data_IF_733553608573
#
_entry.id   IF_733553608573
#
_cell.length_a   1.000
_cell.length_b   1.000
_cell.length_c   1.000
_cell.angle_alpha   90.00
_cell.angle_beta   90.00
_cell.angle_gamma   90.00
#
_symmetry.space_group_name_H-M   'P 1'
#
loop_
_entity.id
_entity.type
_entity.pdbx_description
1 polymer ?
#
# COMPACT_ATOMS: atom_id res chain seq x y z
N UNK A 1 -29.52 -19.59 -3.99
CA UNK A 1 -30.17 -18.60 -4.05
C UNK A 1 -29.46 -18.25 -2.06
N UNK A 2 -28.72 -19.03 -1.71
CA UNK A 2 -28.63 -18.99 -0.21
C UNK A 2 -26.84 -18.67 -0.29
N UNK A 3 -26.34 -19.32 -1.62
CA UNK A 3 -25.09 -18.89 -1.97
C UNK A 3 -24.74 -17.33 -3.04
N UNK A 4 -26.30 -16.58 -3.53
CA UNK A 4 -26.36 -15.57 -3.95
C UNK A 4 -26.35 -14.97 -3.08
N UNK A 5 -27.00 -15.00 -1.51
CA UNK A 5 -27.42 -14.07 -0.70
C UNK A 5 -26.09 -14.04 0.61
N UNK A 6 -25.32 -14.90 0.35
CA UNK A 6 -24.14 -15.05 1.00
C UNK A 6 -22.83 -13.77 0.10
N UNK A 7 -23.08 -13.52 -1.21
CA UNK A 7 -22.30 -12.60 -2.37
C UNK A 7 -22.96 -11.29 -2.04
N UNK A 8 -24.05 -11.36 -1.62
CA UNK A 8 -24.46 -9.91 -2.00
C UNK A 8 -24.13 -8.73 -0.86
N UNK A 9 -22.90 -8.92 0.25
CA UNK A 9 -22.39 -7.93 0.61
C UNK A 9 -22.76 -6.96 1.85
N UNK A 10 -24.56 -7.54 2.30
CA UNK A 10 -25.35 -7.22 3.07
C UNK A 10 -26.66 -6.70 3.00
N UNK A 11 -26.90 -6.55 1.48
CA UNK A 11 -28.35 -6.30 0.67
C UNK A 11 -28.97 -7.77 0.69
N UNK A 12 -28.96 -8.89 1.05
CA UNK A 12 -29.29 -10.18 0.86
C UNK A 12 -30.78 -9.96 1.41
N UNK A 13 -30.78 -9.70 3.09
CA UNK A 13 -31.79 -9.16 4.41
C UNK A 13 -33.03 -8.20 3.44
N UNK A 14 -32.34 -7.60 2.55
CA UNK A 14 -33.21 -5.92 2.35
C UNK A 14 -34.01 -7.32 1.09
N UNK A 15 -33.28 -7.48 0.06
CA UNK A 15 -33.67 -8.17 -0.90
C UNK A 15 -34.94 -8.78 -0.77
N UNK A 16 -34.82 -10.08 0.76
CA UNK A 16 -36.42 -10.32 0.74
C UNK A 16 -37.16 -9.88 1.23
N UNK A 17 -37.29 -8.20 1.40
CA UNK A 17 -38.40 -7.65 1.95
C UNK A 17 -39.15 -6.66 0.45
N UNK A 18 -38.61 -6.73 -0.48
CA UNK A 18 -39.29 -6.88 -1.22
C UNK A 18 -40.35 -8.06 -1.66
N UNK A 19 -41.21 -7.42 -2.64
CA UNK A 19 -42.27 -8.29 -3.64
C UNK A 19 -41.50 -9.59 -4.12
N UNK A 20 -42.30 -10.73 -4.32
CA UNK A 20 -42.01 -11.86 -5.70
C UNK A 20 -41.50 -10.77 -6.58
N UNK A 21 -39.94 -10.96 -6.44
CA UNK A 21 -39.37 -10.11 -7.56
C UNK A 21 -39.95 -11.50 -8.84
N UNK A 22 -39.83 -11.43 -9.84
CA UNK A 22 -39.96 -12.06 -10.83
C UNK A 22 -38.40 -12.25 -11.80
N UNK A 23 -37.98 -13.57 -11.04
CA UNK A 23 -36.65 -13.83 -11.14
C UNK A 23 -36.93 -14.67 -12.36
N UNK A 24 -36.21 -14.10 -13.68
CA UNK A 24 -36.04 -14.74 -14.92
C UNK A 24 -35.06 -15.35 -15.10
N UNK A 25 -34.99 -16.58 -15.27
CA UNK A 25 -33.73 -17.43 -15.73
C UNK A 25 -33.28 -17.10 -16.77
N UNK A 26 -31.90 -16.73 -17.06
CA UNK A 26 -31.56 -16.18 -18.16
C UNK A 26 -30.34 -17.45 -18.11
N UNK A 27 -29.86 -18.57 -18.82
CA UNK A 27 -28.70 -19.18 -19.38
C UNK A 27 -28.80 -19.79 -17.51
N UNK A 28 -30.08 -20.03 -16.65
CA UNK A 28 -30.31 -21.03 -15.62
C UNK A 28 -29.61 -19.85 -14.29
N UNK A 29 -29.38 -18.76 -14.57
CA UNK A 29 -29.32 -17.45 -13.54
C UNK A 29 -30.28 -16.86 -13.31
N UNK A 30 -30.99 -16.46 -12.16
CA UNK A 30 -31.75 -16.05 -11.57
C UNK A 30 -31.64 -14.53 -11.85
N UNK A 31 -31.92 -13.87 -12.42
CA UNK A 31 -31.96 -12.06 -13.25
C UNK A 31 -32.91 -11.47 -12.94
N UNK A 32 -33.33 -10.53 -11.94
CA UNK A 32 -33.94 -9.43 -11.71
C UNK A 32 -34.28 -8.25 -13.20
N UNK A 33 -35.72 -8.87 -13.60
CA UNK A 33 -35.91 -7.99 -14.95
C UNK A 33 -37.16 -7.00 -14.19
N UNK A 34 -37.90 -6.77 -13.52
CA UNK A 34 -38.16 -5.89 -13.30
C UNK A 34 -39.27 -5.89 -12.30
N UNK A 35 -39.49 -4.92 -11.33
CA UNK A 35 -40.99 -5.31 -10.52
C UNK A 35 -41.76 -4.77 -10.72
N UNK A 36 -42.70 -5.10 -11.58
CA UNK A 36 -43.91 -4.94 -12.41
C UNK A 36 -45.51 -5.34 -10.99
N UNK A 37 -45.84 -4.69 -10.55
CA UNK A 37 -46.26 -3.64 -9.55
C UNK A 37 -44.95 -2.96 -9.09
N UNK A 38 -44.39 -1.61 -9.28
CA UNK A 38 -43.82 -1.16 -7.94
C UNK A 38 -44.16 -1.87 -6.70
N UNK A 39 -42.73 -1.86 -6.07
CA UNK A 39 -43.41 -2.50 -4.49
C UNK A 39 -44.14 -1.30 -3.35
N UNK A 40 -45.08 -1.83 -2.80
CA UNK A 40 -46.28 -1.28 -1.96
C UNK A 40 -45.78 -0.28 -0.86
N UNK A 41 -45.88 0.05 -0.14
CA UNK A 41 -45.97 1.32 1.31
C UNK A 41 -45.45 -0.24 2.11
N UNK A 42 -45.73 -0.80 2.50
CA UNK A 42 -45.62 -1.82 3.14
C UNK A 42 -44.27 -2.29 2.94
N UNK A 43 -43.83 -3.20 1.83
CA UNK A 43 -43.04 -3.47 1.23
C UNK A 43 -41.87 -2.52 1.71
N UNK A 44 -42.08 -1.78 1.23
CA UNK A 44 -40.89 -0.37 1.73
C UNK A 44 -41.37 -0.22 2.80
N UNK A 45 -41.90 -0.41 3.89
CA UNK A 45 -41.82 -0.39 5.51
C UNK A 45 -40.88 -1.65 5.75
N UNK A 46 -41.36 -2.50 5.44
CA UNK A 46 -40.42 -4.12 5.45
C UNK A 46 -38.92 -3.78 5.03
N UNK A 47 -38.65 -3.36 4.22
CA UNK A 47 -37.39 -2.84 3.98
C UNK A 47 -36.57 -1.88 4.58
N UNK A 48 -37.07 -0.89 5.16
CA UNK A 48 -36.77 0.32 5.91
C UNK A 48 -35.98 -0.25 7.42
N UNK A 49 -37.06 -1.43 7.66
CA UNK A 49 -37.52 -2.08 9.17
C UNK A 49 -35.40 -2.65 9.34
N UNK A 50 -35.41 -3.61 7.99
CA UNK A 50 -34.15 -3.94 7.80
C UNK A 50 -32.95 -3.34 7.21
N UNK A 51 -33.30 -2.18 6.20
CA UNK A 51 -32.19 -1.57 6.04
C UNK A 51 -31.22 -0.63 7.19
N UNK A 52 -31.75 -0.23 8.24
CA UNK A 52 -31.52 0.20 9.56
C UNK A 52 -30.74 -0.39 10.17
N UNK A 53 -30.42 -1.55 9.67
CA UNK A 53 -29.38 -2.86 10.57
C UNK A 53 -28.49 -2.92 9.42
N UNK A 54 -28.15 -2.47 8.40
CA UNK A 54 -27.22 -2.60 7.63
C UNK A 54 -26.06 -1.32 8.01
N UNK A 55 -24.28 -1.65 8.41
CA UNK A 55 -23.63 -0.59 8.53
C UNK A 55 -22.60 -0.60 7.51
N UNK A 56 -22.39 -1.64 6.87
CA UNK A 56 -21.46 -2.02 5.84
C UNK A 56 -21.98 -2.65 4.60
N UNK A 57 -21.50 -1.98 3.67
CA UNK A 57 -22.25 -2.14 2.20
C UNK A 57 -21.25 -2.00 1.12
N UNK A 58 -21.12 -3.49 0.47
CA UNK A 58 -19.92 -3.89 0.02
C UNK A 58 -20.97 -4.09 -1.77
N UNK A 59 -19.62 -3.13 -3.17
CA UNK A 59 -20.53 -3.02 -4.20
C UNK A 59 -19.88 -3.29 -5.28
N UNK A 60 -18.75 -4.64 -5.01
CA UNK A 60 -17.58 -5.07 -6.10
C UNK A 60 -17.67 -5.52 -7.10
N UNK A 61 -17.85 -4.46 -8.03
CA UNK A 61 -18.12 -4.52 -9.39
C UNK A 61 -17.00 -5.96 -9.82
N UNK A 62 -17.69 -7.44 -10.50
CA UNK A 62 -16.91 -8.17 -10.19
C UNK A 62 -16.40 -8.49 -12.01
N UNK A 63 -15.42 -7.89 -11.79
CA UNK A 63 -14.64 -7.56 -13.48
C UNK A 63 -15.12 -8.23 -14.67
N UNK A 64 -14.86 -10.09 -14.20
CA UNK A 64 -15.31 -10.44 -15.03
C UNK A 64 -16.03 -11.69 -14.81
N UNK A 65 -16.94 -11.98 -13.81
CA UNK A 65 -18.02 -13.20 -13.72
C UNK A 65 -19.50 -12.29 -14.25
N UNK A 66 -19.94 -12.38 -15.73
CA UNK A 66 -20.82 -12.34 -15.77
C UNK A 66 -22.54 -12.25 -15.76
N UNK A 67 -22.16 -13.42 -14.37
CA UNK A 67 -23.67 -14.00 -14.04
C UNK A 67 -24.23 -12.74 -12.62
N UNK A 68 -23.10 -12.53 -11.46
CA UNK A 68 -23.81 -12.08 -11.00
C UNK A 68 -24.05 -10.50 -10.52
N UNK A 69 -23.79 -9.50 -11.65
CA UNK A 69 -24.05 -8.37 -11.85
C UNK A 69 -24.91 -7.53 -12.52
N UNK A 70 -26.27 -8.57 -12.90
CA UNK A 70 -27.45 -8.04 -13.49
C UNK A 70 -28.26 -8.05 -12.12
N UNK A 71 -27.99 -8.79 -10.89
CA UNK A 71 -28.99 -8.83 -10.20
C UNK A 71 -28.58 -7.80 -9.31
N UNK A 72 -27.61 -7.76 -8.51
CA UNK A 72 -27.10 -6.17 -7.73
C UNK A 72 -27.80 -4.99 -8.66
N UNK A 73 -27.67 -4.99 -10.29
CA UNK A 73 -27.48 -3.51 -11.20
C UNK A 73 -29.43 -3.51 -11.31
N UNK A 74 -29.81 -4.53 -11.25
CA UNK A 74 -31.41 -4.11 -11.12
C UNK A 74 -32.21 -4.08 -9.86
N UNK A 75 -31.27 -4.80 -8.75
CA UNK A 75 -31.79 -3.97 -7.37
C UNK A 75 -32.01 -2.62 -7.16
N UNK A 76 -30.80 -2.05 -7.18
CA UNK A 76 -30.14 -0.92 -7.29
C UNK A 76 -30.99 -0.17 -8.53
N UNK A 77 -31.12 -0.50 -9.41
CA UNK A 77 -32.14 0.74 -10.66
C UNK A 77 -33.67 0.54 -9.78
N UNK A 78 -34.11 -0.58 -9.37
CA UNK A 78 -35.56 -0.70 -8.03
C UNK A 78 -35.33 0.24 -7.05
N UNK A 79 -34.09 0.47 -6.19
CA UNK A 79 -33.67 1.70 -5.23
C UNK A 79 -33.72 3.31 -6.23
N UNK A 80 -33.36 3.10 -7.32
CA UNK A 80 -33.23 4.27 -8.00
C UNK A 80 -34.53 4.89 -8.15
N UNK A 81 -35.07 4.16 -9.23
CA UNK A 81 -36.53 4.24 -9.68
C UNK A 81 -37.79 4.68 -8.71
N UNK A 82 -37.83 4.13 -7.81
CA UNK A 82 -39.23 3.44 -7.13
C UNK A 82 -38.81 3.73 -5.31
N UNK A 83 -37.62 4.02 -4.89
CA UNK A 83 -37.15 4.13 -3.27
C UNK A 83 -37.41 5.78 -3.01
N UNK A 84 -38.24 6.48 -2.46
CA UNK A 84 -38.46 7.95 -2.36
C UNK A 84 -37.78 8.33 -1.29
N UNK A 85 -36.62 7.69 -0.36
CA UNK A 85 -35.85 8.09 1.09
C UNK A 85 -34.70 8.23 1.09
N UNK A 86 -34.22 7.64 1.92
CA UNK A 86 -32.55 7.81 2.63
C UNK A 86 -32.93 5.79 2.82
N UNK A 87 -31.63 4.87 1.56
CA UNK A 87 -31.85 3.89 1.41
C UNK A 87 -31.50 3.06 2.67
N UNK A 88 -30.15 3.41 3.24
CA UNK A 88 -29.49 3.08 4.29
C UNK A 88 -29.14 3.44 5.21
N UNK A 89 -29.91 4.24 6.18
CA UNK A 89 -30.08 5.65 6.97
C UNK A 89 -29.04 5.29 8.08
N UNK A 90 -27.96 4.33 8.18
CA UNK A 90 -27.40 3.80 9.01
C UNK A 90 -26.16 3.43 8.98
N UNK A 91 -25.84 3.39 6.96
CA UNK A 91 -24.82 3.15 6.66
C UNK A 91 -23.16 3.95 7.48
N UNK A 92 -22.39 3.04 7.38
CA UNK A 92 -20.86 3.88 8.22
C UNK A 92 -19.93 3.62 7.04
N UNK A 93 -19.59 2.58 6.38
CA UNK A 93 -18.83 2.50 5.60
C UNK A 93 -19.44 1.74 3.75
N UNK A 94 -19.17 2.31 2.99
CA UNK A 94 -19.28 2.13 1.87
C UNK A 94 -18.02 1.81 1.40
N UNK A 95 -18.15 0.11 0.36
CA UNK A 95 -16.96 -0.31 -0.24
C UNK A 95 -17.56 -0.01 -1.87
N UNK A 96 -17.09 0.42 -2.81
CA UNK A 96 -17.63 0.59 -4.22
C UNK A 96 -16.43 0.32 -5.18
N UNK A 97 -16.68 -0.40 -6.13
CA UNK A 97 -16.41 0.08 -7.71
C UNK A 97 -17.32 0.87 -8.51
N UNK A 98 -16.77 2.20 -8.78
CA UNK A 98 -17.60 2.92 -9.20
C UNK A 98 -17.08 2.77 -10.85
N UNK A 99 -17.89 1.35 -11.72
CA UNK A 99 -18.05 1.25 -13.21
C UNK A 99 -19.16 2.45 -13.31
N UNK A 100 -19.55 2.41 -15.02
CA UNK A 100 -20.66 3.14 -15.90
C UNK A 100 -21.74 3.48 -15.23
N UNK A 101 -22.22 1.69 -14.36
CA UNK A 101 -23.55 1.62 -13.72
C UNK A 101 -23.42 1.91 -12.49
N UNK A 102 -22.44 1.43 -11.38
CA UNK A 102 -22.67 1.72 -10.21
C UNK A 102 -22.04 2.86 -9.80
N UNK A 103 -21.62 3.84 -10.56
CA UNK A 103 -21.32 5.70 -10.21
C UNK A 103 -22.67 6.36 -9.45
N UNK A 104 -23.61 6.80 -10.57
CA UNK A 104 -24.83 7.03 -10.47
C UNK A 104 -25.84 6.26 -9.33
N UNK A 105 -25.46 4.87 -9.64
CA UNK A 105 -26.53 4.43 -8.36
C UNK A 105 -26.03 4.64 -6.73
N UNK A 106 -24.52 4.43 -6.42
CA UNK A 106 -23.72 5.06 -5.31
C UNK A 106 -24.56 5.87 -5.00
N UNK A 107 -24.39 6.67 -5.33
CA UNK A 107 -24.56 8.25 -5.01
C UNK A 107 -25.83 7.82 -3.99
N UNK A 108 -26.86 7.15 -3.71
CA UNK A 108 -27.80 7.29 -3.08
C UNK A 108 -27.27 6.59 -1.31
N UNK A 109 -26.52 6.38 -1.47
CA UNK A 109 -25.85 5.33 -0.04
C UNK A 109 -24.67 6.57 0.22
N UNK A 110 -24.43 7.72 -0.61
CA UNK A 110 -24.07 9.10 -0.01
C UNK A 110 -24.28 9.81 0.82
N UNK A 111 -24.85 9.33 2.80
CA UNK A 111 -25.14 10.23 3.64
C UNK A 111 -24.49 10.27 5.04
N UNK A 112 -25.12 10.85 5.20
CA UNK A 112 -24.61 12.00 6.54
C UNK A 112 -23.68 10.87 7.35
N UNK A 113 -24.56 9.80 7.94
CA UNK A 113 -24.06 8.30 8.59
C UNK A 113 -22.73 8.04 8.11
N UNK A 114 -22.19 8.49 6.78
CA UNK A 114 -21.26 7.52 6.40
C UNK A 114 -20.09 7.79 7.14
N UNK A 115 -19.07 7.41 7.58
CA UNK A 115 -17.67 7.75 8.06
C UNK A 115 -16.66 7.10 6.85
N UNK A 116 -16.55 5.94 6.59
CA UNK A 116 -15.83 5.65 5.50
C UNK A 116 -15.99 5.32 4.46
N UNK A 117 -15.56 5.24 3.57
CA UNK A 117 -15.85 5.38 1.85
C UNK A 117 -14.25 4.58 1.21
N UNK A 118 -14.65 3.35 0.68
CA UNK A 118 -13.43 2.61 -0.46
C UNK A 118 -13.98 3.11 -1.85
N UNK A 119 -13.87 3.73 -3.02
CA UNK A 119 -14.38 3.66 -3.67
C UNK A 119 -13.46 3.54 -4.61
N UNK A 120 -13.29 2.45 -5.89
CA UNK A 120 -12.75 2.12 -6.69
C UNK A 120 -13.36 2.51 -7.97
N UNK A 121 -12.38 3.20 -9.01
CA UNK A 121 -13.59 4.21 -10.15
C UNK A 121 -12.71 3.68 -11.47
N UNK A 122 -13.65 3.45 -12.29
CA UNK A 122 -13.40 2.92 -13.79
C UNK A 122 -13.59 4.34 -14.88
N UNK A 123 -13.43 3.78 -15.66
CA UNK A 123 -13.27 4.68 -17.02
C UNK A 123 -14.10 5.98 -17.47
N UNK A 124 -15.68 6.03 -16.68
CA UNK A 124 -16.41 6.67 -17.15
C UNK A 124 -16.01 7.91 -15.91
N UNK A 125 -15.00 9.36 -16.44
CA UNK A 125 -15.31 10.01 -15.34
C UNK A 125 -16.43 10.76 -15.33
N UNK A 126 -17.56 11.15 -15.68
CA UNK A 126 -18.38 12.30 -15.73
C UNK A 126 -18.94 11.96 -14.51
N UNK A 127 -19.22 10.69 -14.12
CA UNK A 127 -19.70 9.84 -13.12
C UNK A 127 -19.09 9.78 -11.92
N UNK A 128 -17.50 9.82 -12.12
CA UNK A 128 -16.96 9.74 -10.95
C UNK A 128 -17.05 11.13 -10.44
N UNK A 129 -16.43 11.80 -11.12
CA UNK A 129 -16.26 13.95 -10.31
C UNK A 129 -17.90 13.86 -10.24
N UNK A 130 -19.03 13.34 -10.67
CA UNK A 130 -20.54 13.78 -9.80
C UNK A 130 -20.31 13.06 -8.46
N UNK A 131 -20.23 11.77 -8.29
CA UNK A 131 -19.84 11.27 -7.57
C UNK A 131 -19.40 11.49 -5.87
N UNK A 132 -17.74 12.21 -6.49
CA UNK A 132 -16.88 12.85 -5.94
C UNK A 132 -17.18 14.33 -5.10
N UNK A 133 -18.19 15.05 -5.86
CA UNK A 133 -18.14 16.38 -5.51
C UNK A 133 -19.37 16.01 -4.65
N UNK A 134 -20.19 14.95 -4.52
CA UNK A 134 -21.50 14.78 -3.55
C UNK A 134 -20.27 14.30 -2.03
N UNK A 135 -18.97 14.00 -2.28
CA UNK A 135 -18.68 13.99 -0.92
C UNK A 135 -18.89 14.50 -0.11
N UNK A 136 -18.51 15.67 -0.38
CA UNK A 136 -18.46 17.71 0.25
C UNK A 136 -19.76 17.57 1.10
N UNK A 137 -20.79 16.99 1.21
CA UNK A 137 -22.16 17.29 1.82
C UNK A 137 -22.04 16.20 2.86
N UNK A 138 -20.99 15.22 2.95
CA UNK A 138 -21.03 14.34 3.85
C UNK A 138 -19.99 14.89 5.20
N UNK A 139 -20.54 15.83 6.22
CA UNK A 139 -20.47 15.90 7.12
C UNK A 139 -18.96 15.26 8.17
N UNK A 140 -19.28 14.01 8.42
CA UNK A 140 -19.24 12.80 9.31
C UNK A 140 -18.37 11.82 9.00
N UNK A 141 -17.84 11.99 7.41
CA UNK A 141 -16.97 11.56 6.72
C UNK A 141 -15.10 11.71 6.91
N UNK A 142 -14.43 10.26 7.45
CA UNK A 142 -13.76 10.34 8.27
C UNK A 142 -12.66 9.93 7.60
N UNK A 143 -12.65 8.75 6.67
CA UNK A 143 -11.79 8.15 5.85
C UNK A 143 -11.87 7.86 4.51
N UNK A 144 -11.78 8.50 3.57
CA UNK A 144 -11.72 7.87 2.26
C UNK A 144 -10.63 7.53 1.45
N UNK A 145 -10.63 6.17 0.43
CA UNK A 145 -9.83 5.46 -0.48
C UNK A 145 -10.50 5.31 -1.22
N UNK A 146 -9.21 6.44 -2.49
CA UNK A 146 -10.07 6.38 -4.07
C UNK A 146 -8.62 5.58 -4.76
N UNK A 147 -9.29 4.45 -5.22
CA UNK A 147 -8.45 3.99 -6.33
C UNK A 147 -8.64 4.00 -7.98
N UNK A 148 -7.89 4.01 -8.89
CA UNK A 148 -7.86 4.10 -10.01
C UNK A 148 -6.92 3.01 -10.46
N UNK A 149 -7.69 2.36 -11.74
CA UNK A 149 -7.08 1.28 -12.46
C UNK A 149 -5.78 1.34 -13.80
N UNK A 150 -6.61 2.75 -14.65
CA UNK A 150 -5.68 3.50 -15.65
C UNK A 150 -5.34 4.94 -15.33
N UNK A 151 -4.60 5.02 -15.91
CA UNK A 151 -4.15 6.58 -15.48
C UNK A 151 -3.13 7.62 -16.88
N UNK A 152 -3.41 8.04 -18.02
CA UNK A 152 -2.64 8.79 -18.67
C UNK A 152 -3.93 9.66 -19.57
N UNK A 153 -4.30 10.69 -19.04
CA UNK A 153 -4.91 11.73 -20.00
C UNK A 153 -5.73 12.58 -19.43
N UNK A 154 -6.16 13.71 -20.12
CA UNK A 154 -7.16 14.72 -19.33
C UNK A 154 -8.01 15.05 -18.28
N UNK A 155 -8.69 13.77 -18.48
CA UNK A 155 -9.72 13.81 -17.73
C UNK A 155 -9.16 13.58 -16.21
N UNK A 156 -8.06 12.99 -15.61
CA UNK A 156 -7.35 12.57 -14.45
C UNK A 156 -7.21 14.34 -13.72
N UNK A 157 -6.87 15.14 -14.56
CA UNK A 157 -6.56 16.54 -13.74
C UNK A 157 -8.11 16.96 -13.93
N UNK A 158 -9.14 16.90 -14.43
CA UNK A 158 -10.12 17.33 -13.53
C UNK A 158 -10.78 16.76 -12.37
N UNK A 159 -10.79 15.07 -12.63
CA UNK A 159 -10.99 14.77 -11.27
C UNK A 159 -10.21 15.04 -9.97
N UNK A 160 -9.04 14.91 -10.25
CA UNK A 160 -7.96 15.40 -8.81
C UNK A 160 -8.34 16.85 -8.75
N UNK A 161 -8.66 17.89 -9.29
CA UNK A 161 -9.27 18.85 -9.07
C UNK A 161 -10.34 18.66 -8.32
N UNK A 162 -11.23 18.31 -8.56
CA UNK A 162 -12.01 17.91 -7.60
C UNK A 162 -12.36 16.79 -6.39
N UNK A 163 -11.77 16.09 -6.56
CA UNK A 163 -10.85 15.71 -5.31
C UNK A 163 -10.52 16.63 -4.63
N UNK A 164 -9.67 17.48 -4.55
CA UNK A 164 -9.43 18.73 -4.23
C UNK A 164 -9.97 19.65 -3.73
N UNK A 165 -11.07 20.19 -4.47
CA UNK A 165 -11.81 20.58 -3.60
C UNK A 165 -12.70 19.93 -2.68
N UNK A 166 -13.30 19.02 -2.98
CA UNK A 166 -14.24 17.96 -1.96
C UNK A 166 -13.45 17.76 -0.74
N UNK A 167 -12.40 17.70 -0.34
CA UNK A 167 -11.18 17.12 0.33
C UNK A 167 -11.35 19.06 1.37
N UNK A 168 -10.89 19.87 0.52
CA UNK A 168 -11.55 21.35 1.45
C UNK A 168 -12.75 21.27 2.15
N UNK A 169 -13.48 20.76 1.50
CA UNK A 169 -14.90 21.01 2.55
C UNK A 169 -14.80 19.44 3.97
N UNK A 170 -14.41 18.58 3.76
CA UNK A 170 -14.07 17.84 4.98
C UNK A 170 -13.80 18.34 6.28
N UNK A 171 -14.15 19.11 7.10
CA UNK A 171 -13.53 19.43 8.20
C UNK A 171 -13.07 17.98 9.17
N UNK A 172 -13.89 16.72 9.14
CA UNK A 172 -13.67 15.35 9.82
C UNK A 172 -12.77 14.60 9.23
N UNK A 173 -12.23 15.01 8.47
CA UNK A 173 -11.48 13.74 8.05
C UNK A 173 -9.98 13.15 8.68
N UNK A 174 -9.48 12.69 8.83
CA UNK A 174 -8.79 11.65 9.66
C UNK A 174 -7.82 11.01 8.57
N UNK A 175 -8.15 10.11 7.77
CA UNK A 175 -7.65 9.20 6.41
C UNK A 175 -7.64 9.72 5.30
N UNK A 176 -6.90 9.78 4.14
CA UNK A 176 -7.26 9.82 2.96
C UNK A 176 -5.96 9.02 2.29
N UNK A 177 -6.90 8.59 1.69
CA UNK A 177 -5.80 7.35 0.35
C UNK A 177 -6.42 8.20 -0.49
N UNK A 178 -5.56 8.70 -1.76
CA UNK A 178 -6.05 9.15 -2.89
C UNK A 178 -5.63 8.36 -4.45
N UNK A 179 -4.50 7.61 -3.47
CA UNK A 179 -4.06 6.71 -4.92
C UNK A 179 -3.00 7.45 -5.41
N UNK A 180 -3.19 7.27 -7.45
CA UNK A 180 -2.33 8.31 -7.89
C UNK A 180 -3.20 9.99 -7.49
N UNK A 181 -4.19 10.33 -6.85
CA UNK A 181 -4.49 11.91 -7.39
C UNK A 181 -3.21 12.50 -6.75
N UNK A 182 -3.26 13.81 -7.57
CA UNK A 182 -2.18 14.81 -7.04
C UNK A 182 -3.24 15.86 -6.65
N UNK A 183 -3.21 15.86 -5.19
CA UNK A 183 -3.94 16.96 -4.08
C UNK A 183 -3.65 18.66 -4.33
N UNK A 184 -4.14 19.14 -4.83
CA UNK A 184 -3.52 21.18 -4.73
C UNK A 184 -3.12 21.70 -3.68
N UNK A 185 -2.49 22.02 -3.67
CA UNK A 185 -1.87 23.08 -2.66
C UNK A 185 -2.55 23.57 -1.58
N UNK A 186 -3.62 24.14 -2.24
CA UNK A 186 -5.05 24.53 -1.11
C UNK A 186 -5.66 23.06 -0.55
N UNK A 187 -5.71 22.07 -1.07
CA UNK A 187 -6.30 20.45 -0.16
C UNK A 187 -5.12 20.39 0.88
N UNK A 188 -3.97 20.47 0.42
CA UNK A 188 -2.80 19.73 1.63
C UNK A 188 -2.67 21.09 2.63
N UNK A 189 -2.80 22.15 2.18
CA UNK A 189 -2.61 23.38 2.85
C UNK A 189 -4.12 22.99 4.07
N UNK A 190 -5.11 22.69 3.78
CA UNK A 190 -5.83 22.47 4.51
C UNK A 190 -6.05 20.68 5.51
N UNK A 191 -5.96 20.00 4.36
CA UNK A 191 -5.56 18.96 5.59
C UNK A 191 -4.68 18.93 6.46
N UNK A 192 -3.09 19.61 6.06
CA UNK A 192 -2.53 20.74 7.66
C UNK A 192 -2.83 20.83 8.90
N UNK A 193 -3.90 21.27 8.36
CA UNK A 193 -4.65 22.14 9.35
C UNK A 193 -5.33 21.36 10.60
N UNK A 194 -5.94 19.73 9.81
CA UNK A 194 -7.06 19.49 10.35
C UNK A 194 -6.24 18.38 11.92
N UNK A 195 -7.00 18.50 12.91
CA UNK A 195 -6.17 18.00 14.31
C UNK A 195 -6.39 16.78 14.64
N UNK A 196 -7.27 15.85 13.74
CA UNK A 196 -7.28 14.48 13.94
C UNK A 196 -6.55 13.74 12.62
N UNK A 197 -5.99 14.82 11.44
CA UNK A 197 -5.64 13.67 10.25
C UNK A 197 -4.19 13.04 10.75
N UNK A 198 -4.15 12.18 10.53
CA UNK A 198 -3.34 10.95 10.93
C UNK A 198 -2.88 9.86 9.54
N UNK A 199 -3.89 10.24 8.57
CA UNK A 199 -3.12 9.39 7.13
C UNK A 199 -2.90 9.95 6.31
N UNK A 200 -2.18 9.93 4.86
CA UNK A 200 -2.16 11.02 3.90
C UNK A 200 -1.54 9.70 3.02
N UNK A 201 -1.93 9.14 2.08
CA UNK A 201 -1.52 8.61 0.73
C UNK A 201 -1.82 9.43 -0.47
N UNK A 202 -0.70 10.07 -1.55
CA UNK A 202 -0.89 10.84 -2.37
C UNK A 202 -0.02 10.73 -3.68
N UNK A 203 -0.55 10.80 -4.60
CA UNK A 203 0.74 10.68 -5.58
C UNK A 203 1.07 12.47 -6.21
N UNK A 204 2.49 12.40 -6.75
CA UNK A 204 2.96 13.63 -6.79
C UNK A 204 2.52 14.54 -8.82
N UNK A 205 2.67 15.28 -8.60
CA UNK A 205 2.42 15.40 -9.87
C UNK A 205 3.26 17.13 -9.89
N UNK A 206 4.79 17.70 -11.22
CA UNK A 206 5.65 18.60 -11.15
C UNK A 206 4.71 19.96 -10.37
N UNK A 207 3.18 20.61 -10.49
CA UNK A 207 2.57 21.29 -10.19
C UNK A 207 2.98 21.12 -8.46
N UNK A 208 2.68 19.87 -8.05
CA UNK A 208 2.57 19.89 -6.73
C UNK A 208 3.83 19.55 -5.70
N UNK A 209 4.86 19.08 -6.37
CA UNK A 209 6.16 19.10 -5.91
C UNK A 209 7.16 20.22 -5.92
N UNK A 210 6.80 21.35 -6.59
CA UNK A 210 6.57 22.91 -7.10
C UNK A 210 6.84 23.58 -5.50
N UNK A 211 5.82 23.20 -4.88
CA UNK A 211 5.10 23.90 -3.70
C UNK A 211 6.21 24.16 -2.39
N UNK A 212 6.21 25.41 -2.14
CA UNK A 212 7.27 25.99 -1.43
C UNK A 212 7.23 25.18 -0.09
N UNK A 213 8.26 24.80 0.49
CA UNK A 213 8.22 24.33 1.77
C UNK A 213 7.58 24.99 3.59
N UNK A 214 7.24 26.20 2.78
CA UNK A 214 6.52 27.17 3.86
C UNK A 214 5.75 27.03 4.16
N UNK A 215 4.62 26.43 3.02
CA UNK A 215 3.69 26.19 3.21
C UNK A 215 2.73 25.23 4.08
N UNK A 216 3.45 23.89 3.95
CA UNK A 216 3.11 22.94 4.71
C UNK A 216 3.94 22.81 6.01
N UNK A 217 4.78 23.33 5.84
CA UNK A 217 5.76 22.91 7.34
C UNK A 217 5.48 23.38 8.44
N UNK A 218 5.17 22.76 9.63
CA UNK A 218 5.06 22.60 10.59
C UNK A 218 3.52 22.71 11.07
N UNK A 219 2.53 21.92 10.12
CA UNK A 219 1.26 22.19 10.12
C UNK A 219 0.82 20.76 10.68
N UNK A 220 0.87 19.62 9.96
CA UNK A 220 0.74 18.28 10.32
C UNK A 220 1.47 17.61 11.48
N UNK A 221 0.52 18.14 12.67
CA UNK A 221 0.66 17.72 13.70
C UNK A 221 0.79 16.63 14.28
N UNK A 222 -0.69 15.31 13.65
CA UNK A 222 -0.88 14.55 14.36
C UNK A 222 -0.78 13.12 12.39
N UNK A 223 -0.29 13.51 11.65
CA UNK A 223 -0.06 13.15 10.97
C UNK A 223 1.29 11.95 11.40
N UNK A 224 0.49 10.48 10.89
CA UNK A 224 1.74 9.51 11.47
C UNK A 224 2.14 8.49 10.19
N UNK A 225 1.20 8.45 9.36
CA UNK A 225 1.42 7.73 7.99
C UNK A 225 1.59 8.47 7.18
N UNK A 226 2.34 8.35 6.37
CA UNK A 226 2.56 9.18 4.95
C UNK A 226 3.35 8.13 3.62
N UNK A 227 2.33 8.18 2.59
CA UNK A 227 2.16 6.97 1.56
C UNK A 227 2.74 8.15 0.24
N UNK A 228 3.63 7.96 -0.22
CA UNK A 228 4.08 9.00 -1.39
C UNK A 228 3.94 8.04 -2.56
N UNK A 229 3.49 8.57 -4.07
CA UNK A 229 3.86 7.88 -5.18
C UNK A 229 4.50 9.29 -6.28
N UNK A 230 5.70 8.48 -6.69
CA UNK A 230 6.28 9.31 -7.19
C UNK A 230 5.62 8.79 -8.91
N UNK A 231 4.85 9.96 -9.68
CA UNK A 231 4.58 10.22 -10.96
C UNK A 231 5.45 10.94 -12.01
N UNK A 232 5.37 10.52 -13.09
CA UNK A 232 5.57 10.32 -14.54
C UNK A 232 6.41 11.72 -14.65
N UNK A 233 7.06 12.91 -14.79
CA UNK A 233 7.18 14.34 -15.26
C UNK A 233 7.67 14.94 -13.73
N UNK A 234 8.22 14.17 -12.58
CA UNK A 234 8.48 14.71 -11.65
C UNK A 234 10.29 14.30 -11.85
N UNK A 235 11.19 15.31 -11.25
CA UNK A 235 12.31 14.84 -11.14
C UNK A 235 13.03 14.08 -9.54
N UNK A 236 13.82 13.41 -9.51
CA UNK A 236 14.24 13.55 -8.04
C UNK A 236 14.98 14.76 -7.27
N UNK A 237 15.26 15.41 -8.32
CA UNK A 237 15.88 16.91 -6.96
C UNK A 237 14.95 17.49 -6.46
N UNK A 238 13.40 17.31 -7.10
CA UNK A 238 12.50 18.12 -6.47
C UNK A 238 11.68 17.14 -5.01
N UNK A 239 12.03 16.17 -5.30
CA UNK A 239 10.95 15.12 -4.20
C UNK A 239 11.63 15.07 -3.05
N UNK A 240 13.08 15.80 -2.36
CA UNK A 240 13.51 15.90 -1.62
C UNK A 240 13.02 16.97 -0.83
N UNK A 241 12.52 18.74 -1.14
CA UNK A 241 12.44 19.20 -1.04
C UNK A 241 10.93 19.14 -0.72
N UNK A 242 10.28 18.11 -1.30
CA UNK A 242 8.72 18.15 -1.13
C UNK A 242 8.45 17.49 0.39
N UNK A 243 9.40 16.34 0.39
CA UNK A 243 9.44 15.24 1.64
C UNK A 243 9.84 15.99 2.98
N UNK A 244 10.87 16.83 2.77
CA UNK A 244 11.13 18.04 3.93
C UNK A 244 10.29 19.13 4.35
N UNK A 245 9.34 19.07 3.71
CA UNK A 245 7.65 19.60 4.20
C UNK A 245 7.27 18.93 5.65
N UNK A 246 7.42 17.56 5.15
CA UNK A 246 6.40 16.85 6.45
C UNK A 246 7.51 16.52 7.48
N UNK A 247 9.36 16.90 7.38
CA UNK A 247 9.66 16.51 8.50
C UNK A 247 9.53 16.53 9.74
N UNK A 248 8.55 18.07 9.99
CA UNK A 248 8.35 18.32 11.58
C UNK A 248 6.99 17.20 12.03
N UNK A 249 6.33 16.85 11.01
CA UNK A 249 5.07 15.76 11.65
C UNK A 249 5.76 14.36 11.96
N UNK A 250 5.03 14.03 12.94
CA UNK A 250 5.47 12.75 13.87
C UNK A 250 4.81 11.20 13.42
N UNK A 251 5.96 11.16 11.96
CA UNK A 251 5.73 10.40 10.95
C UNK A 251 6.12 9.12 11.53
N UNK A 252 5.23 8.38 11.79
CA UNK A 252 5.84 6.56 12.16
C UNK A 252 5.99 5.58 10.86
N UNK A 253 5.41 5.86 10.21
CA UNK A 253 4.97 5.26 8.46
C UNK A 253 5.64 5.74 7.62
N UNK A 254 6.60 5.68 7.07
CA UNK A 254 6.93 6.49 5.62
C UNK A 254 6.97 5.26 4.60
N UNK A 255 6.03 5.39 3.60
CA UNK A 255 6.13 4.61 1.95
C UNK A 255 6.52 5.29 1.02
N UNK A 256 7.13 5.10 -0.17
CA UNK A 256 7.43 5.51 -1.21
C UNK A 256 7.85 4.77 -2.56
N UNK A 257 7.15 5.31 -2.91
CA UNK A 257 6.87 4.34 -4.31
C UNK A 257 7.56 5.28 -5.66
N UNK A 258 8.38 4.86 -6.27
CA UNK A 258 8.39 5.51 -7.71
C UNK A 258 8.42 4.38 -8.61
N UNK A 259 7.92 4.48 -9.84
CA UNK A 259 7.18 4.24 -10.83
C UNK A 259 8.12 4.11 -12.11
N UNK A 260 8.48 3.19 -12.76
CA UNK A 260 9.45 3.07 -13.67
C UNK A 260 9.26 3.90 -15.07
N UNK A 261 8.05 4.69 -15.38
CA UNK A 261 7.79 5.60 -16.09
C UNK A 261 8.56 6.79 -15.74
N UNK A 262 8.70 7.11 -14.60
CA UNK A 262 9.20 8.57 -13.65
C UNK A 262 10.80 8.74 -14.27
N UNK A 263 11.40 7.88 -14.21
CA UNK A 263 13.07 7.87 -14.31
C UNK A 263 13.21 7.91 -15.71
N UNK A 264 13.98 9.09 -16.45
CA UNK A 264 14.43 9.21 -17.42
C UNK A 264 15.49 7.92 -18.48
N UNK A 265 15.73 7.51 -19.22
CA UNK A 265 16.71 6.47 -19.26
C UNK A 265 18.17 6.91 -19.02
N UNK A 266 18.34 8.45 -19.04
CA UNK A 266 19.32 8.88 -18.65
C UNK A 266 19.63 9.12 -17.12
N UNK A 267 18.45 8.95 -16.42
CA UNK A 267 18.39 9.29 -14.68
C UNK A 267 19.76 8.69 -13.99
N UNK A 268 20.69 9.26 -13.36
CA UNK A 268 21.60 8.39 -13.13
C UNK A 268 21.18 8.60 -11.52
N UNK A 269 21.81 7.07 -10.46
CA UNK A 269 21.22 6.74 -9.00
C UNK A 269 21.99 8.12 -8.52
N UNK A 270 22.62 8.52 -9.01
CA UNK A 270 22.94 10.25 -7.62
C UNK A 270 22.10 10.86 -7.54
N UNK A 271 20.85 10.55 -8.24
CA UNK A 271 19.50 11.85 -8.51
C UNK A 271 19.06 11.49 -7.15
N UNK A 272 18.99 10.29 -6.40
CA UNK A 272 17.93 10.03 -5.35
C UNK A 272 18.78 10.46 -4.31
N UNK A 273 19.98 11.03 -4.28
CA UNK A 273 21.06 11.02 -2.85
C UNK A 273 20.01 12.45 -2.13
N UNK A 274 19.44 13.37 -2.42
CA UNK A 274 18.84 14.55 -2.18
C UNK A 274 17.33 13.62 -1.28
N UNK A 275 16.83 12.83 -2.06
CA UNK A 275 15.93 12.10 -1.56
C UNK A 275 16.37 11.25 -0.28
N UNK A 276 17.27 10.43 -0.49
CA UNK A 276 17.85 9.12 1.09
C UNK A 276 18.40 10.46 1.74
N UNK A 277 18.92 11.74 1.55
CA UNK A 277 19.08 12.83 2.57
C UNK A 277 18.08 13.18 3.31
N UNK A 278 16.65 13.43 2.38
CA UNK A 278 15.46 13.88 3.23
C UNK A 278 14.73 12.63 4.08
N UNK A 279 14.85 11.62 3.87
CA UNK A 279 14.71 10.59 4.87
C UNK A 279 15.10 10.36 6.11
N UNK A 280 16.49 11.04 6.18
CA UNK A 280 17.07 11.01 7.67
C UNK A 280 16.22 12.21 8.83
N UNK A 281 15.33 13.16 7.53
CA UNK A 281 15.24 14.13 8.78
C UNK A 281 13.62 13.78 9.20
N UNK A 282 13.14 12.26 9.57
CA UNK A 282 12.35 12.08 10.42
C UNK A 282 12.62 10.90 11.60
N UNK A 283 12.71 11.70 12.67
CA UNK A 283 13.53 10.98 14.11
C UNK A 283 12.15 10.01 14.53
N UNK A 284 10.94 10.37 14.44
CA UNK A 284 10.27 9.25 15.49
C UNK A 284 10.02 8.06 13.67
N UNK A 285 10.61 7.80 13.08
CA UNK A 285 9.98 7.11 11.65
C UNK A 285 10.59 5.54 11.93
N UNK A 286 9.39 4.71 12.34
CA UNK A 286 9.33 3.38 12.59
C UNK A 286 9.73 2.52 10.98
N UNK A 287 8.86 2.55 10.47
CA UNK A 287 9.11 1.92 9.27
C UNK A 287 9.12 2.47 8.09
N UNK A 288 10.29 2.59 7.16
CA UNK A 288 10.49 3.08 6.07
C UNK A 288 10.69 1.74 4.87
N UNK A 289 9.45 2.17 4.27
CA UNK A 289 9.61 1.36 2.56
C UNK A 289 9.55 2.48 1.43
N UNK A 290 11.00 1.97 0.80
CA UNK A 290 11.52 2.83 -0.51
C UNK A 290 11.44 1.33 -1.61
N UNK A 291 10.41 1.85 -2.58
CA UNK A 291 9.90 1.15 -3.88
C UNK A 291 10.60 1.86 -5.23
N UNK A 292 11.12 1.27 -5.44
CA UNK A 292 11.70 2.02 -6.69
C UNK A 292 11.47 0.80 -8.07
N UNK A 293 10.14 0.60 -8.46
CA UNK A 293 10.05 0.03 -9.20
C UNK A 293 10.13 0.42 -10.75
N UNK A 294 11.34 0.36 -11.02
CA UNK A 294 12.30 0.80 -12.02
C UNK A 294 12.47 -0.68 -13.14
N UNK A 295 11.87 -1.04 -14.05
CA UNK A 295 12.18 -2.26 -14.88
C UNK A 295 13.36 -1.89 -15.57
N UNK A 296 14.63 -2.34 -14.96
CA UNK A 296 15.75 -2.15 -15.23
C UNK A 296 16.06 -2.63 -16.37
N UNK A 297 16.43 -2.14 -17.63
CA UNK A 297 16.93 -2.78 -18.63
C UNK A 297 18.27 -2.85 -17.96
N UNK A 298 19.07 -4.12 -17.88
CA UNK A 298 20.05 -4.56 -17.10
C UNK A 298 21.03 -3.97 -17.84
N UNK A 299 20.98 -3.09 -18.97
CA UNK A 299 22.03 -2.11 -19.95
C UNK A 299 22.06 -0.80 -19.12
N UNK A 300 21.10 -0.30 -18.72
CA UNK A 300 21.19 1.25 -18.56
C UNK A 300 21.81 1.60 -17.06
N UNK A 301 21.76 0.39 -16.19
CA UNK A 301 22.42 0.89 -15.19
C UNK A 301 23.62 0.10 -14.91
N UNK A 302 24.45 -0.22 -15.82
CA UNK A 302 25.44 -1.25 -15.97
C UNK A 302 26.47 -0.63 -15.50
N UNK A 303 26.85 -0.22 -14.19
CA UNK A 303 27.74 0.31 -13.49
C UNK A 303 28.04 1.54 -12.80
N UNK A 304 26.52 1.91 -12.78
CA UNK A 304 26.12 3.33 -11.75
C UNK A 304 25.56 2.69 -10.78
N UNK A 305 26.10 2.60 -9.56
CA UNK A 305 25.54 1.96 -8.20
C UNK A 305 25.48 3.18 -7.71
N UNK A 306 24.32 3.51 -6.21
CA UNK A 306 24.59 3.97 -5.14
C UNK A 306 24.92 3.08 -4.35
N UNK A 307 26.33 4.14 -3.73
CA UNK A 307 27.53 3.51 -2.67
C UNK A 307 26.33 3.32 -1.64
N UNK A 308 26.59 2.43 -0.71
CA UNK A 308 26.17 2.56 0.36
C UNK A 308 26.03 4.08 1.53
N UNK A 309 27.07 4.57 1.52
CA UNK A 309 26.81 5.67 2.20
C UNK A 309 26.14 6.25 1.72
N UNK A 310 25.24 6.20 0.88
CA UNK A 310 24.20 7.31 0.70
C UNK A 310 23.24 6.80 1.60
N UNK A 311 23.22 5.46 2.44
CA UNK A 311 22.20 5.58 3.32
C UNK A 311 22.54 5.91 4.42
N UNK A 312 23.78 6.28 4.88
CA UNK A 312 24.27 7.64 6.03
C UNK A 312 22.94 8.17 6.76
N UNK A 313 22.38 8.93 5.90
CA UNK A 313 21.35 9.85 7.23
C UNK A 313 20.47 9.31 7.51
N UNK A 314 19.74 8.00 7.14
CA UNK A 314 19.61 7.18 7.80
C UNK A 314 19.45 6.30 9.41
N UNK A 315 20.87 6.72 9.36
CA UNK A 315 21.61 6.15 10.52
C UNK A 315 21.60 6.99 11.75
N UNK A 316 21.07 8.30 11.60
CA UNK A 316 20.25 9.06 12.54
C UNK A 316 18.80 8.87 13.18
N UNK A 317 18.13 7.77 12.42
CA UNK A 317 17.00 7.23 12.48
C UNK A 317 16.84 6.09 13.75
N UNK A 318 17.52 6.00 14.60
CA UNK A 318 17.36 5.10 15.67
C UNK A 318 16.16 4.28 16.02
N UNK A 319 14.77 4.84 15.58
CA UNK A 319 13.66 4.25 16.18
C UNK A 319 12.99 3.17 14.58
N UNK A 320 14.00 3.41 13.40
CA UNK A 320 13.49 1.86 12.60
C UNK A 320 13.45 0.63 13.17
N UNK A 321 12.35 0.17 12.54
CA UNK A 321 11.90 -0.97 12.79
C UNK A 321 11.66 -2.17 11.60
N UNK A 322 10.81 -1.95 10.66
CA UNK A 322 11.02 -2.18 9.44
C UNK A 322 11.78 -0.93 8.22
N UNK A 323 12.42 -1.90 7.47
CA UNK A 323 13.49 -1.22 6.62
C UNK A 323 13.58 -2.33 5.38
N UNK A 324 12.68 -1.44 4.20
CA UNK A 324 12.37 -2.02 3.28
C UNK A 324 12.92 -0.86 2.17
N UNK A 325 14.17 -1.60 1.24
CA UNK A 325 14.50 -0.97 0.10
C UNK A 325 14.34 -2.32 -1.06
N UNK A 326 13.49 -1.56 -1.98
CA UNK A 326 13.44 -2.71 -3.20
C UNK A 326 13.23 -1.82 -4.53
N UNK A 327 14.24 -2.36 -5.66
CA UNK A 327 14.71 -1.90 -6.53
C UNK A 327 15.76 -0.63 -6.49
N UNK A 328 16.61 -0.06 -5.42
CA UNK A 328 17.35 0.92 -5.34
C UNK A 328 18.43 -0.22 -5.51
N UNK A 329 19.34 0.67 -7.00
CA UNK A 329 21.15 -0.23 -7.35
C UNK A 329 22.14 0.67 -6.35
N UNK A 330 21.91 -0.26 -4.68
CA UNK A 330 22.59 0.39 -3.99
C UNK A 330 23.60 -0.88 -4.07
N UNK A 331 24.91 -0.56 -4.11
CA UNK A 331 26.38 -1.18 -4.05
C UNK A 331 27.05 -1.31 -2.34
N UNK A 332 26.99 -2.84 -1.90
CA UNK A 332 27.48 -2.61 -0.11
C UNK A 332 28.67 -2.99 -0.12
N UNK A 333 28.87 -1.52 0.47
CA UNK A 333 30.61 -1.78 0.76
C UNK A 333 30.90 -2.68 2.24
N UNK A 334 32.28 -2.90 2.61
CA UNK A 334 32.12 -4.16 3.75
C UNK A 334 31.83 -3.79 5.09
N UNK A 335 31.99 -2.19 5.28
CA UNK A 335 31.88 -1.71 6.70
C UNK A 335 30.54 -0.63 6.87
N UNK A 336 29.63 -1.25 6.23
CA UNK A 336 28.17 -0.84 5.97
C UNK A 336 27.36 -1.52 6.56
N UNK A 337 26.94 -2.83 6.63
CA UNK A 337 26.33 -3.81 7.44
C UNK A 337 26.89 -3.66 9.58
N UNK A 338 27.99 -3.11 9.37
CA UNK A 338 28.12 -3.22 10.97
C UNK A 338 27.19 -1.85 11.56
N UNK A 339 27.78 -1.04 10.51
CA UNK A 339 27.23 0.98 10.26
C UNK A 339 25.68 0.69 10.70
N UNK A 340 25.02 -0.12 10.18
CA UNK A 340 23.54 -0.37 9.86
C UNK A 340 23.26 -0.95 11.15
N UNK A 341 24.06 -1.91 11.90
CA UNK A 341 23.67 -2.78 12.87
C UNK A 341 23.52 -1.89 14.21
N UNK A 342 24.76 -1.12 13.93
CA UNK A 342 24.83 -0.25 15.33
C UNK A 342 23.74 0.87 15.68
N UNK A 343 23.75 1.36 14.06
CA UNK A 343 22.47 2.34 14.28
C UNK A 343 20.82 2.12 14.39
N UNK A 344 20.31 0.87 13.77
CA UNK A 344 19.37 0.51 14.21
C UNK A 344 19.26 -1.11 15.26
N UNK A 345 19.58 -0.95 16.53
CA UNK A 345 18.93 -1.76 16.87
C UNK A 345 17.91 -2.45 17.42
N UNK A 346 16.78 -1.33 17.22
CA UNK A 346 15.71 -2.14 16.99
C UNK A 346 14.89 -2.00 16.01
N UNK A 347 15.89 -2.91 14.80
CA UNK A 347 15.60 -3.13 13.46
C UNK A 347 14.60 -5.06 13.49
N UNK A 348 13.23 -5.27 13.36
CA UNK A 348 12.73 -6.43 13.54
C UNK A 348 12.92 -6.91 11.90
N UNK A 349 12.15 -6.07 10.90
CA UNK A 349 12.54 -6.33 9.35
C UNK A 349 13.43 -5.74 8.48
N UNK A 350 14.24 -6.66 7.71
CA UNK A 350 15.60 -5.57 6.86
C UNK A 350 15.29 -6.44 5.34
N UNK A 351 14.35 -5.98 4.67
CA UNK A 351 14.67 -6.32 3.18
C UNK A 351 15.73 -5.29 2.62
N UNK A 352 16.25 -5.41 1.61
CA UNK A 352 17.22 -4.78 0.21
C UNK A 352 17.58 -5.82 -0.88
N UNK A 353 16.43 -5.47 -1.82
CA UNK A 353 16.55 -5.54 -3.03
C UNK A 353 16.87 -4.79 -4.20
N UNK A 354 18.01 -4.85 -5.11
CA UNK A 354 18.35 -4.40 -6.02
C UNK A 354 17.37 -4.39 -7.26
N UNK A 355 16.91 -5.54 -7.19
CA UNK A 355 16.07 -6.14 -8.66
C UNK A 355 14.93 -7.03 -8.65
N UNK A 356 13.75 -7.21 -8.86
CA UNK A 356 12.84 -8.21 -8.72
C UNK A 356 12.90 -9.15 -9.74
N UNK A 357 14.03 -9.01 -10.77
CA UNK A 357 13.44 -10.20 -11.90
C UNK A 357 14.97 -10.57 -12.32
N UNK A 358 15.84 -9.99 -11.98
CA UNK A 358 17.46 -10.26 -12.71
C UNK A 358 18.62 -10.55 -11.57
N UNK A 359 19.37 -11.31 -12.15
CA UNK A 359 20.61 -11.75 -10.87
C UNK A 359 21.04 -10.57 -10.69
N UNK A 360 21.27 -10.01 -9.33
CA UNK A 360 21.61 -8.83 -8.62
C UNK A 360 23.33 -9.39 -9.10
N UNK A 361 24.00 -8.12 -9.54
CA UNK A 361 25.21 -7.89 -9.70
C UNK A 361 25.46 -8.15 -8.40
N UNK A 362 27.36 -8.56 -8.17
CA UNK A 362 28.12 -9.07 -7.22
C UNK A 362 28.00 -7.47 -6.01
N UNK A 363 27.76 -6.24 -6.65
CA UNK A 363 28.40 -5.31 -5.93
C UNK A 363 26.85 -4.65 -4.85
N UNK A 364 25.93 -5.37 -5.40
CA UNK A 364 24.49 -5.37 -4.78
C UNK A 364 24.23 -6.39 -4.30
N UNK A 365 24.97 -6.99 -4.13
CA UNK A 365 25.08 -8.07 -2.71
C UNK A 365 25.84 -8.07 -1.71
N UNK A 366 25.08 -8.50 -0.21
CA UNK A 366 25.42 -8.65 0.52
C UNK A 366 26.34 -9.81 0.74
N UNK A 367 27.47 -9.90 1.64
CA UNK A 367 28.57 -10.57 1.72
C UNK A 367 27.58 -11.39 2.87
N UNK A 368 27.82 -12.95 3.10
CA UNK A 368 27.11 -13.80 4.09
C UNK A 368 27.35 -13.87 5.40
N UNK A 369 28.70 -13.64 5.79
CA UNK A 369 29.40 -13.47 7.21
C UNK A 369 28.98 -11.73 7.54
N UNK A 370 28.64 -10.52 7.06
CA UNK A 370 27.98 -9.37 7.33
C UNK A 370 26.82 -9.59 7.79
N UNK A 371 25.85 -10.69 7.89
CA UNK A 371 24.75 -11.01 8.41
C UNK A 371 24.82 -11.47 9.71
N UNK A 372 25.88 -12.12 10.16
CA UNK A 372 26.61 -12.25 11.68
C UNK A 372 26.64 -10.76 12.50
N UNK A 373 27.01 -10.05 11.78
CA UNK A 373 26.73 -7.90 12.27
C UNK A 373 25.67 -7.96 12.54
N UNK A 374 24.32 -7.99 11.86
CA UNK A 374 23.29 -7.96 11.64
C UNK A 374 22.13 -8.69 13.22
N UNK A 375 22.15 -10.15 12.96
CA UNK A 375 22.31 -10.88 14.37
C UNK A 375 22.50 -10.47 15.54
N UNK A 376 23.85 -10.08 16.07
CA UNK A 376 24.46 -9.19 16.62
C UNK A 376 24.09 -8.28 17.21
N UNK A 377 23.87 -6.69 16.39
CA UNK A 377 23.35 -5.79 16.83
C UNK A 377 22.11 -5.56 16.77
N UNK A 378 21.14 -6.16 16.49
CA UNK A 378 19.69 -6.30 15.70
C UNK A 378 18.84 -7.50 16.76
N UNK A 379 18.87 -7.47 17.78
CA UNK A 379 18.21 -8.65 19.09
C UNK A 379 16.84 -9.26 18.70
N UNK A 380 16.26 -8.30 17.61
CA UNK A 380 14.94 -7.90 17.70
C UNK A 380 14.49 -8.79 16.36
N UNK A 381 15.01 -8.36 15.52
CA UNK A 381 15.51 -8.92 13.83
C UNK A 381 14.84 -10.15 13.93
N UNK A 382 13.65 -10.49 12.84
CA UNK A 382 12.75 -11.41 12.38
C UNK A 382 12.63 -11.79 11.37
N UNK A 383 12.89 -10.45 10.17
CA UNK A 383 12.92 -11.34 9.12
C UNK A 383 14.33 -10.45 8.54
N UNK A 384 15.05 -10.80 7.39
CA UNK A 384 16.15 -10.69 7.05
C UNK A 384 15.92 -10.93 5.31
N UNK A 385 15.55 -10.34 4.27
CA UNK A 385 15.52 -11.01 2.78
C UNK A 385 16.21 -9.81 2.08
N UNK A 386 17.53 -9.82 1.35
CA UNK A 386 18.86 -9.83 1.07
C UNK A 386 19.33 -10.37 -0.84
N UNK A 387 19.51 -9.84 -1.06
CA UNK A 387 20.57 -10.88 -2.18
C UNK A 387 21.64 -11.00 -1.42
N UNK A 388 22.94 -12.06 -1.48
CA UNK A 388 24.14 -12.26 -1.35
C UNK A 388 24.69 -12.62 -2.55
N UNK A 389 25.85 -12.30 -2.10
CA UNK A 389 27.04 -12.41 -3.33
C UNK A 389 27.29 -14.22 -3.11
N UNK A 390 27.73 -14.72 -3.92
CA UNK A 390 28.07 -16.21 -4.63
C UNK A 390 29.09 -16.52 -3.28
N UNK A 391 28.50 -17.43 -2.54
CA UNK A 391 29.53 -18.53 -1.56
C UNK A 391 30.42 -19.46 -2.30
N UNK A 392 31.92 -19.16 -2.28
CA UNK A 392 32.80 -20.24 -3.03
C UNK A 392 32.93 -21.32 -2.10
N UNK A 393 33.61 -22.50 -2.81
CA UNK A 393 33.23 -24.06 -2.06
C UNK A 393 34.36 -23.87 -0.92
N UNK A 394 35.50 -23.20 -0.81
CA UNK A 394 36.25 -22.76 0.48
C UNK A 394 35.67 -22.02 1.67
N UNK A 395 34.89 -21.56 1.61
CA UNK A 395 34.21 -20.21 2.13
C UNK A 395 34.01 -20.94 3.83
N UNK A 396 34.61 -20.09 4.60
CA UNK A 396 34.69 -20.04 5.85
C UNK A 396 34.44 -18.71 6.91
N UNK A 397 34.09 -18.99 7.64
CA UNK A 397 33.82 -17.81 8.50
C UNK A 397 34.41 -18.22 10.27
N UNK A 398 34.77 -16.48 10.33
CA UNK A 398 35.43 -16.59 11.89
C UNK A 398 34.02 -16.53 13.04
N UNK A 399 33.94 -17.19 13.89
CA UNK A 399 32.78 -16.75 14.46
C UNK A 399 33.02 -15.92 15.75
N UNK A 400 32.28 -14.74 16.12
CA UNK A 400 32.44 -14.00 16.75
C UNK A 400 31.99 -14.29 18.63
N UNK A 401 32.86 -14.18 19.10
CA UNK A 401 33.00 -14.41 20.56
C UNK A 401 31.92 -13.80 21.39
N UNK A 402 31.51 -14.82 22.34
CA UNK A 402 30.44 -14.49 23.05
C UNK A 402 29.18 -13.61 22.46
N UNK A 403 28.71 -13.89 21.37
CA UNK A 403 27.27 -13.39 20.82
C UNK A 403 26.18 -14.22 21.05
N UNK A 404 24.92 -13.94 21.83
CA UNK A 404 23.37 -14.36 21.22
C UNK A 404 23.04 -14.36 19.94
N UNK A 405 22.17 -15.58 19.80
CA UNK A 405 21.94 -16.13 18.37
C UNK A 405 20.58 -15.02 18.35
N UNK A 406 20.35 -14.71 16.43
CA UNK A 406 19.66 -13.74 16.64
C UNK A 406 17.98 -14.37 16.49
N UNK A 407 17.30 -13.87 16.88
CA UNK A 407 15.16 -14.04 16.80
C UNK A 407 14.83 -14.46 15.38
N UNK A 408 16.08 -14.04 14.34
CA UNK A 408 15.44 -14.23 13.35
C UNK A 408 14.68 -15.06 12.37
N UNK A 409 13.27 -15.21 12.59
CA UNK A 409 12.29 -16.32 12.36
C UNK A 409 12.78 -16.93 10.55
N UNK A 410 12.80 -15.90 9.35
CA UNK A 410 13.10 -15.80 8.05
C UNK A 410 14.48 -15.39 7.51
N UNK A 411 15.15 -15.82 6.91
CA UNK A 411 15.91 -15.67 5.60
C UNK A 411 16.00 -15.86 4.65
N UNK A 412 15.67 -15.00 4.16
CA UNK A 412 15.79 -15.16 2.71
C UNK A 412 16.61 -14.42 1.93
N UNK A 413 17.94 -15.57 1.05
CA UNK A 413 18.52 -15.07 0.66
C UNK A 413 18.41 -15.58 -1.14
N UNK A 414 17.56 -14.79 -1.91
CA UNK A 414 17.36 -14.24 -3.09
C UNK A 414 18.64 -14.21 -3.81
N UNK A 415 19.04 -15.26 -5.14
CA UNK A 415 19.50 -15.21 -6.34
C UNK A 415 21.03 -15.79 -5.85
N UNK A 416 21.26 -16.29 -4.73
CA UNK A 416 22.52 -16.83 -4.13
C UNK A 416 22.94 -18.09 -4.73
N UNK A 417 24.52 -18.06 -5.50
CA UNK A 417 24.76 -19.36 -5.56
C UNK A 417 25.66 -19.99 -4.50
N UNK A 418 25.09 -20.56 -4.06
CA UNK A 418 26.04 -21.69 -2.49
C UNK A 418 26.61 -22.81 -3.58
N UNK A 419 27.89 -22.90 -3.44
CA UNK A 419 28.89 -23.95 -3.69
C UNK A 419 28.35 -24.97 -2.82
N UNK A 420 28.20 -26.33 -3.66
CA UNK A 420 27.88 -27.37 -2.60
C UNK A 420 28.56 -28.41 -1.82
N UNK A 421 30.13 -27.61 -2.00
CA UNK A 421 30.80 -28.18 -0.79
C UNK A 421 30.62 -26.89 0.46
N UNK A 422 30.31 -25.52 -0.29
CA UNK A 422 30.20 -24.70 1.48
C UNK A 422 28.81 -24.89 2.30
N UNK A 423 27.89 -25.78 1.60
CA UNK A 423 26.47 -26.17 2.01
C UNK A 423 26.92 -26.28 3.80
N UNK A 424 27.88 -27.16 3.87
CA UNK A 424 27.82 -27.47 5.66
C UNK A 424 28.18 -26.33 6.14
N UNK A 425 29.21 -25.77 5.51
CA UNK A 425 29.71 -24.14 6.51
C UNK A 425 28.35 -23.43 6.45
N UNK A 426 27.84 -22.78 5.67
CA UNK A 426 26.86 -22.06 5.87
C UNK A 426 25.69 -22.94 6.35
N UNK A 427 25.15 -24.10 6.79
CA UNK A 427 24.01 -24.36 7.24
C UNK A 427 24.61 -24.00 8.89
N UNK A 428 26.07 -24.33 9.28
CA UNK A 428 26.92 -24.35 10.42
C UNK A 428 26.39 -22.67 10.84
N UNK A 429 26.82 -21.82 9.98
CA UNK A 429 26.65 -20.69 10.19
C UNK A 429 25.07 -19.80 10.20
N UNK A 430 24.36 -20.60 9.82
CA UNK A 430 22.78 -20.12 10.02
C UNK A 430 22.55 -20.91 11.10
N UNK A 431 22.46 -22.29 11.46
CA UNK A 431 22.77 -22.65 13.04
C UNK A 431 23.07 -21.85 14.40
N UNK A 432 24.32 -21.00 14.28
CA UNK A 432 24.82 -20.51 14.59
C UNK A 432 24.26 -18.92 15.48
N UNK A 433 23.84 -18.34 14.38
CA UNK A 433 23.80 -17.05 14.41
C UNK A 433 21.69 -16.82 13.89
N UNK A 434 21.29 -17.74 12.98
CA UNK A 434 19.71 -17.40 12.74
C UNK A 434 19.10 -19.05 13.26
N UNK A 435 19.41 -19.77 14.12
CA UNK A 435 19.03 -20.90 15.01
C UNK A 435 17.30 -21.06 14.09
N UNK A 436 16.73 -20.22 13.97
CA UNK A 436 15.30 -20.72 13.12
C UNK A 436 15.24 -20.55 11.79
N UNK A 437 16.54 -20.47 11.10
CA UNK A 437 16.69 -20.85 9.80
C UNK A 437 17.04 -22.15 9.03
N UNK A 438 16.47 -22.29 8.25
CA UNK A 438 17.30 -23.40 7.20
C UNK A 438 17.81 -23.28 5.78
N UNK A 439 18.32 -24.11 5.75
CA UNK A 439 18.66 -24.00 3.74
C UNK A 439 17.84 -25.18 3.07
N UNK A 440 17.02 -24.87 2.32
CA UNK A 440 16.46 -24.95 1.10
C UNK A 440 17.26 -25.67 0.07
N UNK A 441 16.61 -26.82 -0.86
CA UNK A 441 17.15 -27.28 -2.09
C UNK A 441 15.83 -26.31 -3.11
N UNK A 442 15.85 -25.29 -4.27
CA UNK A 442 15.05 -25.20 -5.36
C UNK A 442 15.01 -26.36 -6.01
N UNK A 443 13.69 -26.33 -6.70
CA UNK A 443 13.25 -27.68 -7.43
C UNK A 443 14.21 -27.61 -8.63
N UNK A 444 14.92 -26.75 -9.46
CA UNK A 444 16.14 -27.09 -10.08
C UNK A 444 17.43 -27.22 -10.19
N UNK A 445 17.62 -27.38 -8.19
CA UNK A 445 18.84 -28.11 -8.10
C UNK A 445 20.16 -27.17 -8.03
N UNK A 446 19.52 -25.75 -7.96
CA UNK A 446 20.21 -24.54 -7.43
C UNK A 446 19.84 -24.54 -5.48
N UNK A 447 20.98 -24.25 -4.74
CA UNK A 447 20.74 -24.35 -3.33
C UNK A 447 20.36 -22.72 -2.86
N UNK A 448 18.91 -22.39 -2.80
CA UNK A 448 18.26 -21.56 -1.94
C UNK A 448 17.70 -21.59 -1.43
N UNK A 449 18.25 -20.95 -0.25
CA UNK A 449 17.66 -20.78 0.98
C UNK A 449 16.23 -19.76 1.67
N UNK A 450 15.42 -20.94 1.03
CA UNK A 450 13.82 -20.24 2.02
C UNK A 450 13.88 -20.48 3.26
N UNK A 451 13.47 -20.55 4.12
CA UNK A 451 13.07 -20.68 5.29
C UNK A 451 11.65 -20.64 5.58
N UNK A 452 11.16 -21.41 5.40
CA UNK A 452 9.59 -21.46 5.86
C UNK A 452 9.09 -22.56 7.36
N UNK A 453 9.02 -21.78 8.10
CA UNK A 453 8.65 -22.56 8.82
C UNK A 453 7.33 -21.82 9.62
N UNK A 454 6.33 -21.59 9.08
CA UNK A 454 5.39 -20.71 10.33
C UNK A 454 4.15 -20.49 9.08
N UNK A 455 3.19 -21.53 9.22
CA UNK A 455 1.95 -21.88 9.19
C UNK A 455 1.02 -20.68 10.20
N UNK A 456 1.75 -20.54 10.92
CA UNK A 456 1.30 -19.45 12.29
C UNK A 456 1.87 -18.09 12.37
N UNK A 457 2.65 -17.34 11.50
CA UNK A 457 3.45 -16.45 11.44
C UNK A 457 2.91 -15.42 9.78
N UNK A 458 2.87 -16.28 8.94
CA UNK A 458 2.01 -15.54 7.79
C UNK A 458 0.49 -15.16 8.01
N UNK A 459 0.15 -15.93 9.00
CA UNK A 459 -1.05 -15.26 9.26
C UNK A 459 -0.73 -14.20 10.07
N UNK A 460 -0.21 -14.23 11.34
CA UNK A 460 0.19 -13.06 11.98
C UNK A 460 0.43 -12.59 11.46
N UNK A 461 1.31 -11.87 10.74
CA UNK A 461 1.73 -10.87 9.22
C UNK A 461 0.56 -10.20 8.87
N UNK A 462 0.04 -11.12 8.07
CA UNK A 462 -1.07 -10.98 7.21
C UNK A 462 -2.03 -10.44 8.41
N UNK A 463 -2.68 -10.82 9.48
CA UNK A 463 -3.29 -10.27 10.54
C UNK A 463 -2.36 -8.64 10.78
N UNK A 464 -1.70 -8.47 11.12
CA UNK A 464 -0.82 -7.61 11.26
C UNK A 464 -0.75 -6.23 10.85
N UNK A 465 -1.17 -6.58 8.99
CA UNK A 465 -0.91 -6.08 7.87
C UNK A 465 -2.60 -5.71 7.69
N UNK A 466 -3.47 -6.69 8.23
CA UNK A 466 -4.81 -6.40 7.99
C UNK A 466 -5.71 -5.68 9.22
N UNK A 467 -4.63 -5.79 10.48
CA UNK A 467 -5.52 -5.10 11.41
C UNK A 467 -5.28 -3.37 11.54
N UNK A 468 -6.99 -2.71 11.53
CA UNK A 468 -6.83 -1.64 11.72
C UNK A 468 -5.98 -0.90 12.80
N UNK A 469 -4.86 -0.32 12.96
CA UNK A 469 -4.27 0.62 13.90
C UNK A 469 -5.24 1.50 14.78
N UNK A 470 -5.89 0.74 15.84
CA UNK A 470 -6.26 1.26 17.06
C UNK A 470 -5.67 2.75 17.13
#
# INVERSE_FOLDING_TARGET
MDELLARLGGLGPLFFALPEVTTELMEGIPILTSVDPPPTSDEWARFVFHARRVRELHLLGTSWCFDDVHTERAFLDILRDHYPGQVLPHLRELDVDLDQYTALRAERFLQSSLVTLRAKTARSLEDNVAFVTRLADISDLQHIQLWYEHYDGPGCVALAKEVSTTVQALHGLRALDGGYHCLSIDALAHLSGLPSFVTLSLGTTSDNISTPESLLSGKFACLTTLCVEFTPGTSPAEWAPFLRAFSSAPIHTLRLAVKDEVLEEDTSPSELLPLLGALGAFPSLHVLELDIDVYLDAELWSGSFLDSTALEPLFRVHTIKDLTFLGAPLSFAPPFMRAAADAWPALEVLRLHSDRNCEAPPETCVPLADLALLAVGCPHLALVDVALAPVPADWTWEELPGVPASRARRVVLAYTEIAPEAAPAVAAFLDRYFPEAALEQDGDGGLRVEVLRVGETLQRIQQLRKAPSK
#
